data_IF_641532668486
#
_entry.id   IF_641532668486
#
_cell.length_a   1.000
_cell.length_b   1.000
_cell.length_c   1.000
_cell.angle_alpha   90.00
_cell.angle_beta   90.00
_cell.angle_gamma   90.00
#
_symmetry.space_group_name_H-M   'P 1'
#
loop_
_entity.id
_entity.type
_entity.pdbx_description
1 polymer ?
#
# COMPACT_ATOMS: atom_id res chain seq x y z
N UNK A 1 -2.80 27.53 -12.59
CA UNK A 1 -1.54 27.26 -12.10
C UNK A 1 -1.42 26.56 -11.04
N UNK A 2 -1.41 27.60 -9.81
CA UNK A 2 -1.22 27.63 -7.98
C UNK A 2 -1.80 26.43 -7.84
N UNK A 3 -3.16 26.13 -7.77
CA UNK A 3 -3.70 25.20 -6.99
C UNK A 3 -3.42 23.66 -7.47
N UNK A 4 -2.92 23.65 -8.70
CA UNK A 4 -2.62 22.16 -9.18
C UNK A 4 -1.14 21.85 -7.91
N UNK A 5 -0.24 22.96 -8.28
CA UNK A 5 0.85 22.63 -7.75
C UNK A 5 0.91 22.81 -6.08
N UNK A 6 -0.25 23.61 -5.68
CA UNK A 6 -0.26 23.07 -4.28
C UNK A 6 -1.13 21.73 -3.75
N UNK A 7 -1.85 21.51 -4.67
CA UNK A 7 -2.50 19.73 -4.50
C UNK A 7 -1.24 18.95 -4.37
N UNK A 8 -0.38 18.98 -5.43
CA UNK A 8 0.42 18.05 -5.94
C UNK A 8 1.75 18.20 -4.67
N UNK A 9 2.12 19.03 -4.25
CA UNK A 9 2.80 19.70 -2.77
C UNK A 9 2.11 18.72 -1.82
N UNK A 10 1.02 19.03 -1.77
CA UNK A 10 0.13 18.42 -0.36
C UNK A 10 0.52 16.91 -0.72
N UNK A 11 -0.02 16.04 -1.86
CA UNK A 11 -0.44 14.68 -1.70
C UNK A 11 1.05 14.28 -1.71
N UNK A 12 2.19 14.88 -2.33
CA UNK A 12 3.86 14.44 -1.77
C UNK A 12 4.07 14.13 -0.14
N UNK A 13 3.29 15.92 0.74
CA UNK A 13 3.92 15.67 1.59
C UNK A 13 3.15 14.44 2.65
N UNK A 14 2.31 14.44 2.14
CA UNK A 14 1.56 13.02 2.58
C UNK A 14 1.98 11.87 2.52
N UNK A 15 1.96 11.59 1.61
CA UNK A 15 2.58 10.54 1.33
C UNK A 15 4.27 9.96 1.36
N UNK A 16 4.59 11.45 1.96
CA UNK A 16 6.29 11.61 2.11
C UNK A 16 6.24 10.83 3.85
N UNK A 17 5.06 11.95 4.62
CA UNK A 17 4.81 11.61 6.03
C UNK A 17 4.12 9.59 6.15
N UNK A 18 3.47 8.98 5.21
CA UNK A 18 3.35 8.31 5.31
C UNK A 18 4.43 6.89 5.53
N UNK A 19 5.60 7.36 4.17
CA UNK A 19 6.20 6.72 3.99
C UNK A 19 7.20 6.64 5.16
N UNK A 20 7.95 7.87 5.81
CA UNK A 20 8.27 7.76 7.37
C UNK A 20 7.73 6.82 8.42
N UNK A 21 6.48 7.17 8.55
CA UNK A 21 5.76 5.91 9.37
C UNK A 21 5.73 4.84 9.19
N UNK A 22 5.87 4.50 8.06
CA UNK A 22 5.74 2.69 7.30
C UNK A 22 7.52 2.60 7.39
N UNK A 23 8.08 3.24 6.83
CA UNK A 23 10.17 2.90 6.99
C UNK A 23 9.98 2.15 8.15
N UNK A 24 9.75 2.32 9.52
CA UNK A 24 10.75 1.87 10.60
C UNK A 24 9.98 -0.07 10.21
N UNK A 25 8.81 0.13 10.34
CA UNK A 25 7.62 -1.18 9.68
C UNK A 25 8.28 -2.17 8.82
N UNK A 26 8.57 -0.83 7.50
CA UNK A 26 8.95 -2.03 6.12
C UNK A 26 10.37 -2.72 6.46
N UNK A 27 11.14 -1.77 6.99
CA UNK A 27 12.64 -1.82 7.41
C UNK A 27 12.97 -3.34 8.53
N UNK A 28 11.98 -3.59 9.33
CA UNK A 28 12.34 -4.79 10.49
C UNK A 28 11.90 -5.68 10.18
N UNK A 29 10.68 -6.06 8.88
CA UNK A 29 10.40 -7.63 8.96
C UNK A 29 10.18 -7.77 7.56
N UNK A 30 10.65 -8.46 6.81
CA UNK A 30 11.01 -8.61 5.06
C UNK A 30 9.38 -9.94 5.06
N UNK A 31 9.31 -10.63 5.97
CA UNK A 31 8.07 -11.74 5.76
C UNK A 31 6.55 -10.32 5.50
N UNK A 32 6.91 -9.46 6.68
CA UNK A 32 5.24 -8.68 6.36
C UNK A 32 5.15 -7.67 5.67
N UNK A 33 6.63 -7.23 4.44
CA UNK A 33 6.75 -6.58 3.71
C UNK A 33 5.96 -7.34 2.62
N UNK A 34 6.50 -8.19 2.26
CA UNK A 34 6.36 -9.31 1.63
C UNK A 34 4.63 -9.17 1.32
N UNK A 35 3.97 -10.06 2.18
CA UNK A 35 2.89 -10.00 2.79
C UNK A 35 1.90 -9.21 2.53
N UNK A 36 2.36 -7.56 2.94
CA UNK A 36 1.46 -6.82 2.82
C UNK A 36 1.44 -6.06 1.03
N UNK A 37 2.83 -6.44 0.14
CA UNK A 37 2.85 -6.07 -1.07
C UNK A 37 1.72 -7.10 -1.78
N UNK A 38 2.08 -8.50 -1.26
CA UNK A 38 1.09 -9.42 -2.25
C UNK A 38 -0.84 -9.08 -1.79
N UNK A 39 -0.83 -8.58 -0.83
CA UNK A 39 -2.53 -8.38 -0.21
C UNK A 39 -2.68 -7.21 -0.87
N UNK A 40 -1.62 -5.56 -1.49
CA UNK A 40 -2.11 -4.64 -2.59
C UNK A 40 -1.90 -5.22 -3.73
N UNK A 41 -1.27 -5.67 -3.93
CA UNK A 41 -0.83 -6.36 -5.65
C UNK A 41 -2.10 -7.25 -6.30
N UNK A 42 -2.87 -7.97 -5.03
CA UNK A 42 -4.34 -8.49 -5.42
C UNK A 42 -5.47 -7.92 -4.63
N UNK A 43 -5.21 -6.46 -5.22
CA UNK A 43 -6.41 -5.90 -4.81
C UNK A 43 -7.72 -5.84 -5.74
N UNK A 44 -8.46 -6.50 -5.52
CA UNK A 44 -10.11 -6.74 -6.38
C UNK A 44 -10.75 -5.31 -6.87
N UNK A 45 -10.69 -4.27 -6.35
CA UNK A 45 -10.95 -2.89 -6.30
C UNK A 45 -10.15 -2.22 -7.59
N UNK A 46 -9.34 -3.09 -7.94
CA UNK A 46 -8.97 -2.11 -9.08
C UNK A 46 -9.29 -2.30 -10.31
N UNK A 47 -9.70 -1.53 -11.29
CA UNK A 47 -9.95 -1.03 -12.37
C UNK A 47 -9.96 -1.89 -13.70
N UNK A 48 -10.52 -2.36 -14.50
CA UNK A 48 -10.07 -3.40 -15.39
C UNK A 48 -9.93 -5.17 -14.98
N UNK A 49 -10.27 -5.70 -14.00
CA UNK A 49 -10.28 -6.86 -13.40
C UNK A 49 -11.27 -7.32 -13.75
N UNK A 50 -10.99 -8.50 -14.70
CA UNK A 50 -11.67 -9.72 -15.36
C UNK A 50 -12.12 -10.36 -14.57
N UNK A 51 -11.15 -10.96 -13.72
CA UNK A 51 -11.53 -12.02 -12.74
C UNK A 51 -11.31 -11.44 -11.00
N UNK A 52 -12.05 -10.90 -10.24
CA UNK A 52 -12.50 -10.23 -9.10
C UNK A 52 -12.63 -10.88 -8.48
N UNK A 53 -13.50 -11.99 -8.14
CA UNK A 53 -13.19 -13.38 -7.30
C UNK A 53 -12.20 -13.93 -6.87
N UNK A 54 -11.82 -14.90 -8.00
CA UNK A 54 -9.81 -15.24 -7.99
C UNK A 54 -9.25 -13.80 -7.13
N UNK A 55 -8.96 -12.81 -7.73
CA UNK A 55 -8.49 -11.73 -6.99
C UNK A 55 -8.59 -11.77 -5.37
N UNK A 56 -9.93 -11.77 -4.83
CA UNK A 56 -10.37 -11.67 -4.16
C UNK A 56 -9.61 -12.89 -3.11
N UNK A 57 -9.65 -14.22 -3.45
CA UNK A 57 -9.72 -14.87 -2.76
C UNK A 57 -7.85 -15.08 -2.95
N UNK A 58 -7.10 -14.77 -3.80
CA UNK A 58 -6.03 -14.69 -3.14
C UNK A 58 -5.10 -13.41 -2.13
N UNK A 59 -6.46 -12.39 -2.41
CA UNK A 59 -6.55 -11.03 -1.42
C UNK A 59 -6.32 -11.74 0.00
N UNK A 60 -7.25 -12.70 0.25
CA UNK A 60 -7.37 -13.17 0.81
C UNK A 60 -6.35 -14.36 2.04
N UNK A 61 -5.96 -14.69 0.92
CA UNK A 61 -4.96 -15.95 1.44
C UNK A 61 -3.50 -15.10 2.38
N UNK A 62 -3.25 -13.79 1.34
CA UNK A 62 -2.25 -13.15 2.12
C UNK A 62 -2.86 -12.34 3.51
N UNK A 63 -3.50 -12.03 3.63
CA UNK A 63 -4.32 -11.17 4.59
C UNK A 63 -4.41 -12.88 5.98
N UNK A 64 -4.93 -13.64 5.22
CA UNK A 64 -4.73 -15.00 6.60
C UNK A 64 -3.10 -15.20 6.74
N UNK A 65 -2.50 -15.23 5.88
CA UNK A 65 -1.11 -15.44 5.89
C UNK A 65 -0.21 -14.48 7.60
N UNK A 66 -0.98 -13.16 6.49
CA UNK A 66 -0.05 -11.90 7.62
C UNK A 66 -0.39 -12.18 8.78
N UNK A 67 -1.82 -12.78 9.65
CA UNK A 67 -2.40 -12.54 10.96
C UNK A 67 -1.78 -13.59 11.40
N UNK A 68 -1.63 -14.80 10.74
CA UNK A 68 -0.79 -15.75 11.14
C UNK A 68 0.40 -15.73 11.95
N UNK A 69 0.99 -14.83 10.84
CA UNK A 69 2.46 -14.87 10.52
C UNK A 69 3.23 -13.80 11.99
N UNK A 70 2.02 -12.69 12.42
CA UNK A 70 1.65 -11.97 13.36
C UNK A 70 1.70 -12.98 14.55
N UNK A 71 0.62 -13.58 14.40
CA UNK A 71 -0.16 -14.46 15.99
C UNK A 71 1.34 -15.40 16.38
N UNK A 72 2.45 -16.04 15.75
CA UNK A 72 3.63 -16.52 15.65
C UNK A 72 4.23 -15.52 16.45
N UNK A 73 4.46 -14.26 15.63
CA UNK A 73 5.93 -13.45 15.97
C UNK A 73 5.50 -13.02 17.41
N UNK A 74 4.47 -12.43 17.63
CA UNK A 74 4.29 -11.82 19.48
C UNK A 74 3.85 -12.38 20.31
N UNK A 75 3.25 -13.70 20.05
CA UNK A 75 2.59 -14.40 21.17
C UNK A 75 1.47 -14.60 22.06
N UNK A 76 1.54 -13.12 21.88
CA UNK A 76 0.11 -12.59 22.61
C UNK A 76 -1.02 -12.41 21.79
N UNK A 77 -2.27 -12.84 21.90
CA UNK A 77 -3.12 -12.66 20.81
C UNK A 77 -3.41 -11.41 20.81
N UNK A 78 -3.66 -10.62 21.67
CA UNK A 78 -4.30 -9.12 21.42
C UNK A 78 -3.41 -7.75 20.74
N UNK A 79 -2.01 -8.14 20.88
CA UNK A 79 -1.01 -7.47 20.77
C UNK A 79 -0.94 -8.00 19.27
N UNK A 80 -0.97 -9.11 18.65
CA UNK A 80 -1.04 -9.48 17.59
C UNK A 80 -2.18 -8.93 16.58
N UNK A 81 -3.45 -9.05 16.83
CA UNK A 81 -4.63 -8.79 16.27
C UNK A 81 -4.45 -7.13 16.46
N UNK A 82 -3.85 -6.09 16.90
CA UNK A 82 -3.69 -4.64 16.91
C UNK A 82 -2.86 -4.38 16.03
N UNK A 83 -1.64 -5.55 16.14
CA UNK A 83 -1.08 -5.06 14.78
C UNK A 83 -1.29 -5.04 13.52
N UNK A 84 -2.03 -6.58 13.14
CA UNK A 84 -2.56 -6.68 12.28
C UNK A 84 -3.65 -5.64 11.96
N UNK A 85 -4.47 -5.22 12.74
CA UNK A 85 -5.59 -4.02 12.80
C UNK A 85 -4.68 -2.77 11.78
N UNK A 86 -3.84 -2.73 12.97
CA UNK A 86 -3.17 -1.08 12.13
C UNK A 86 -2.19 -1.06 10.56
N UNK A 87 -2.04 -2.43 10.37
CA UNK A 87 -1.41 -2.94 8.91
C UNK A 87 -2.53 -2.74 8.22
N UNK A 88 -3.88 -3.10 8.44
CA UNK A 88 -4.70 -3.09 7.38
C UNK A 88 -5.35 -1.69 6.91
N UNK A 89 -5.83 -0.77 8.40
CA UNK A 89 -6.07 0.48 7.52
C UNK A 89 -4.48 1.16 7.62
N UNK A 90 -3.42 1.03 7.32
CA UNK A 90 -2.39 1.77 6.72
C UNK A 90 -2.48 1.67 5.23
N UNK A 91 -2.55 0.26 5.07
CA UNK A 91 -3.11 -0.35 3.48
C UNK A 91 -4.33 0.56 2.63
N UNK A 92 -5.12 0.49 3.27
CA UNK A 92 -6.54 1.07 3.32
C UNK A 92 -6.12 3.16 3.01
N UNK A 93 -5.35 3.63 3.84
CA UNK A 93 -4.59 4.75 3.79
C UNK A 93 -3.79 4.75 1.91
N UNK A 94 -3.29 4.00 1.91
CA UNK A 94 -2.26 4.14 0.83
C UNK A 94 -3.08 3.53 -0.56
N UNK A 95 -3.97 2.88 0.08
CA UNK A 95 -4.86 2.43 -1.47
C UNK A 95 -5.35 3.57 -1.81
N UNK A 96 -6.38 4.54 -0.85
CA UNK A 96 -6.76 6.18 -1.00
C UNK A 96 -5.97 6.75 -1.52
N UNK A 97 -4.88 7.11 -1.13
CA UNK A 97 -3.85 7.83 -1.98
C UNK A 97 -3.45 7.32 -2.98
N UNK A 98 -3.42 6.34 -3.36
CA UNK A 98 -2.97 5.54 -4.85
C UNK A 98 -4.29 6.68 -6.13
N UNK A 99 -5.04 5.82 -5.34
CA UNK A 99 -6.74 5.95 -6.20
C UNK A 99 -6.61 7.78 -6.48
N UNK A 100 -6.35 8.72 -5.40
CA UNK A 100 -6.47 10.48 -5.62
C UNK A 100 -5.02 10.34 -6.64
N UNK A 101 -3.94 9.81 -6.19
CA UNK A 101 -2.84 10.19 -7.49
C UNK A 101 -3.57 10.61 -9.15
N UNK A 102 -3.88 8.82 -8.89
CA UNK A 102 -4.62 8.64 -10.24
C UNK A 102 -5.76 9.81 -11.04
N UNK A 103 -6.48 9.94 -10.13
CA UNK A 103 -7.41 11.08 -10.63
C UNK A 103 -6.93 12.25 -10.58
N UNK A 104 -5.58 12.62 -10.44
CA UNK A 104 -4.85 14.17 -10.21
C UNK A 104 -4.07 14.06 -11.16
N UNK A 105 -3.74 12.90 -11.89
CA UNK A 105 -2.42 12.62 -12.98
C UNK A 105 -2.53 12.09 -13.96
N UNK A 106 -3.36 12.60 -14.80
CA UNK A 106 -4.37 12.10 -16.09
C UNK A 106 -2.55 12.61 -17.27
N UNK A 107 -2.13 14.06 -16.47
CA UNK A 107 -1.71 14.82 -17.90
C UNK A 107 0.06 14.68 -17.69
N UNK A 108 0.25 14.15 -16.65
CA UNK A 108 2.07 14.72 -16.24
C UNK A 108 2.30 13.53 -15.67
N UNK A 109 3.45 12.38 -16.38
CA UNK A 109 4.47 11.57 -15.93
C UNK A 109 5.63 11.25 -16.34
N UNK A 110 6.14 12.10 -17.46
CA UNK A 110 7.38 12.03 -17.81
C UNK A 110 8.14 12.66 -17.44
N UNK A 111 8.27 13.21 -16.48
CA UNK A 111 9.19 14.20 -15.48
C UNK A 111 9.57 13.89 -14.42
N UNK A 112 9.51 12.48 -13.66
CA UNK A 112 9.65 12.38 -12.33
C UNK A 112 11.09 11.27 -12.11
N UNK A 113 12.40 11.43 -12.27
CA UNK A 113 13.43 10.48 -12.07
C UNK A 113 12.91 9.82 -10.59
N UNK A 114 12.46 8.57 -10.19
CA UNK A 114 12.44 8.24 -8.88
C UNK A 114 13.20 6.84 -8.69
N UNK A 115 14.26 7.03 -8.73
CA UNK A 115 15.39 5.79 -8.02
C UNK A 115 14.69 5.22 -7.02
N UNK A 116 13.85 5.50 -6.12
CA UNK A 116 13.39 4.66 -4.76
C UNK A 116 12.07 4.37 -4.99
N UNK A 117 11.25 5.22 -6.19
CA UNK A 117 9.87 4.46 -6.27
C UNK A 117 10.54 2.74 -6.57
N UNK A 118 10.45 1.63 -5.80
CA UNK A 118 10.52 0.39 -6.13
C UNK A 118 9.77 0.08 -7.38
N UNK A 119 10.46 -1.04 -8.48
CA UNK A 119 9.73 -1.42 -9.61
C UNK A 119 8.46 -1.82 -9.71
N UNK A 120 8.11 -2.38 -8.47
CA UNK A 120 6.75 -3.00 -8.25
C UNK A 120 5.78 -2.17 -8.25
N UNK A 121 5.93 -1.04 -7.17
CA UNK A 121 5.27 -0.21 -6.84
C UNK A 121 4.90 0.83 -7.81
N UNK A 122 5.76 1.13 -9.02
CA UNK A 122 5.49 2.13 -9.92
C UNK A 122 4.67 0.97 -10.84
N UNK A 123 4.59 0.31 -11.03
CA UNK A 123 3.48 -1.10 -11.47
C UNK A 123 2.28 -1.43 -10.92
N UNK A 124 2.20 -1.07 -9.74
CA UNK A 124 0.94 -0.96 -9.11
C UNK A 124 0.49 0.00 -8.47
N UNK A 125 0.52 1.37 -8.89
CA UNK A 125 0.14 2.65 -8.95
C UNK A 125 0.01 3.56 -10.40
N UNK A 126 0.59 2.92 -11.49
CA UNK A 126 0.25 3.01 -12.50
C UNK A 126 -1.22 2.24 -13.40
#
# INVERSE_FOLDING_TARGET
MDLLKQTKRNIYGVLTNYYNKMLPILDSDRVVLHLLSAIVLFNPDKDNIIHREAIKVQQNIYMHLLKRYLSIKYCNECESKTRFLRLMNTLQDISLLGKIQRENTTETFAEIPTPYVFPLIREIIM
#
